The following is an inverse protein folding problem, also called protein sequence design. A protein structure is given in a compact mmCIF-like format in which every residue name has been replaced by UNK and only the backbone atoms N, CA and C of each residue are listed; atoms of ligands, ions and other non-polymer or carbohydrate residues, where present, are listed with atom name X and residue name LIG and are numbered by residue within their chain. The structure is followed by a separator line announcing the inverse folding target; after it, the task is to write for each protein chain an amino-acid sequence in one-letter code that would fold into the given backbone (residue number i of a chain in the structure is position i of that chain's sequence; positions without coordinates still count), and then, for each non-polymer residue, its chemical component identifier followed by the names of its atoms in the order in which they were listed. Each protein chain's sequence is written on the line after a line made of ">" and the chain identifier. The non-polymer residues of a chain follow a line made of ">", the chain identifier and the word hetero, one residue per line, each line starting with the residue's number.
data_IF_323601303614
#
_entry.id   IF_323601303614
#
_cell.length_a   1.000
_cell.length_b   1.000
_cell.length_c   1.000
_cell.angle_alpha   90.00
_cell.angle_beta   90.00
_cell.angle_gamma   90.00
#
_symmetry.space_group_name_H-M   'P 1'
#
loop_
_entity.id
_entity.type
_entity.pdbx_description
1 polymer ?
#
# COMPACT_ATOMS: atom_id res chain seq x y z
N UNK A 1 18.18 -6.76 47.47
CA UNK A 1 17.15 -6.88 46.58
C UNK A 1 16.76 -5.59 45.45
N UNK A 2 17.22 -5.28 44.70
CA UNK A 2 17.80 -5.64 43.54
C UNK A 2 16.83 -5.73 42.43
N UNK A 3 16.98 -4.74 41.56
CA UNK A 3 16.03 -4.33 40.79
C UNK A 3 16.18 -5.18 39.37
N UNK A 4 16.43 -6.46 39.53
CA UNK A 4 16.77 -7.42 38.52
C UNK A 4 15.43 -8.38 38.45
N UNK A 5 14.24 -7.69 38.94
CA UNK A 5 13.17 -8.74 39.10
C UNK A 5 12.11 -8.18 38.26
N UNK A 6 12.16 -6.62 37.99
CA UNK A 6 11.10 -6.43 36.96
C UNK A 6 11.66 -5.96 35.35
N UNK A 7 12.93 -6.54 35.60
CA UNK A 7 13.54 -6.47 34.13
C UNK A 7 13.02 -7.72 33.90
N UNK A 8 12.78 -9.02 34.27
CA UNK A 8 12.85 -9.84 33.66
C UNK A 8 11.37 -10.03 33.48
N UNK A 9 10.55 -9.67 33.55
CA UNK A 9 8.64 -9.24 33.09
C UNK A 9 8.41 -8.20 32.19
N UNK A 10 9.26 -7.30 31.82
CA UNK A 10 9.12 -6.62 30.33
C UNK A 10 9.60 -7.25 28.78
N UNK A 11 11.07 -8.11 29.44
CA UNK A 11 11.63 -8.71 28.41
C UNK A 11 10.38 -9.56 27.79
N UNK A 12 9.54 -10.09 28.86
CA UNK A 12 9.23 -11.62 27.89
C UNK A 12 7.67 -10.87 26.91
N UNK A 13 7.16 -9.30 27.47
CA UNK A 13 6.43 -9.09 26.86
C UNK A 13 6.75 -8.62 25.31
N UNK A 14 8.10 -8.71 24.62
CA UNK A 14 8.37 -8.50 23.27
C UNK A 14 8.94 -9.45 22.51
N UNK A 15 9.12 -10.79 23.04
CA UNK A 15 9.40 -11.95 21.94
C UNK A 15 8.16 -12.97 21.81
N UNK A 16 7.23 -12.07 20.42
CA UNK A 16 6.27 -12.75 20.06
C UNK A 16 6.99 -13.43 18.87
N UNK A 17 6.83 -14.67 18.23
CA UNK A 17 7.38 -15.11 17.14
C UNK A 17 7.15 -14.31 15.96
N UNK A 18 7.97 -13.90 15.10
CA UNK A 18 7.68 -13.44 14.10
C UNK A 18 6.94 -13.81 13.38
N UNK A 19 6.29 -14.64 13.30
CA UNK A 19 5.66 -15.36 11.97
C UNK A 19 4.22 -14.93 12.30
N UNK A 20 3.89 -14.30 13.39
CA UNK A 20 1.82 -13.92 13.64
C UNK A 20 2.10 -12.77 13.84
N UNK A 21 3.29 -11.54 13.89
CA UNK A 21 2.75 -10.63 13.71
C UNK A 21 1.99 -9.80 12.44
N UNK A 22 0.82 -10.39 12.18
CA UNK A 22 -0.17 -9.55 11.65
C UNK A 22 -0.06 -7.80 11.84
N UNK A 23 0.38 -7.38 11.26
CA UNK A 23 0.88 -5.87 11.53
C UNK A 23 -0.91 -5.43 12.13
N UNK A 24 -0.57 -4.59 13.09
CA UNK A 24 -1.35 -4.23 14.20
C UNK A 24 -2.41 -2.70 12.66
N UNK A 25 -2.63 -2.77 11.82
CA UNK A 25 -2.79 -2.44 10.50
C UNK A 25 -3.53 -0.90 10.72
N UNK A 26 -3.07 -0.20 11.36
CA UNK A 26 -3.61 1.00 11.67
C UNK A 26 -3.80 1.83 10.63
N UNK A 27 -3.38 1.30 9.18
CA UNK A 27 -3.86 1.49 8.19
C UNK A 27 -4.29 0.46 7.22
N UNK A 28 -5.75 -0.04 7.17
CA UNK A 28 -6.62 -1.01 6.22
C UNK A 28 -5.57 -2.23 5.87
N UNK A 29 -6.52 -3.26 4.85
CA UNK A 29 -6.68 -4.02 4.60
C UNK A 29 -4.92 -4.01 3.09
N UNK A 30 -4.49 -4.56 3.69
CA UNK A 30 -3.03 -5.45 2.18
C UNK A 30 -3.66 -5.95 1.71
N UNK A 31 -2.86 -6.48 0.49
CA UNK A 31 -2.05 -7.45 -0.43
C UNK A 31 -1.21 -7.12 -1.10
N UNK A 32 -0.07 -8.55 -1.38
CA UNK A 32 0.70 -8.58 -2.04
C UNK A 32 0.40 -8.93 -3.31
N UNK A 33 1.48 -8.50 -4.65
CA UNK A 33 1.14 -9.18 -5.95
C UNK A 33 2.46 -8.93 -6.46
N UNK A 34 2.87 -10.36 -7.30
CA UNK A 34 4.20 -10.50 -8.05
C UNK A 34 3.91 -10.05 -9.21
N UNK A 35 4.74 -9.53 -10.28
CA UNK A 35 4.49 -8.97 -11.32
C UNK A 35 6.22 -8.94 -11.72
N UNK A 36 6.51 -9.89 -12.92
CA UNK A 36 7.83 -10.09 -13.62
C UNK A 36 8.62 -9.84 -12.71
N UNK A 37 8.65 -11.09 -11.37
CA UNK A 37 9.49 -11.26 -10.06
C UNK A 37 9.76 -10.16 -9.18
N UNK A 38 9.19 -9.14 -9.51
CA UNK A 38 8.89 -8.29 -8.44
C UNK A 38 7.89 -8.22 -7.60
N UNK A 39 7.89 -8.08 -6.47
CA UNK A 39 6.86 -8.01 -5.43
C UNK A 39 6.16 -6.51 -4.72
N UNK A 40 4.63 -6.65 -5.39
CA UNK A 40 4.44 -5.30 -5.46
C UNK A 40 3.62 -5.53 -3.76
N UNK A 41 3.69 -4.42 -3.06
CA UNK A 41 2.60 -4.36 -1.80
C UNK A 41 1.59 -2.98 -1.49
N UNK A 42 0.57 -3.39 -1.72
CA UNK A 42 -0.64 -2.48 -1.94
C UNK A 42 -1.57 -2.80 -1.09
N UNK A 43 -1.59 -1.24 -0.61
CA UNK A 43 -2.27 -1.07 0.93
C UNK A 43 -3.79 0.40 0.57
N UNK A 44 -4.45 -0.37 1.10
CA UNK A 44 -5.97 0.67 1.24
C UNK A 44 -5.59 1.74 1.80
N UNK A 45 -5.71 2.96 1.17
CA UNK A 45 -5.52 4.83 1.81
C UNK A 45 -6.43 5.13 2.76
N UNK A 46 -7.63 4.22 2.64
CA UNK A 46 -8.77 4.99 3.55
C UNK A 46 -10.15 5.40 2.36
N UNK A 47 -11.18 5.29 2.44
CA UNK A 47 -12.13 5.58 1.69
C UNK A 47 -11.97 7.33 1.29
N UNK A 48 -11.96 8.33 1.95
CA UNK A 48 -12.01 9.37 2.09
C UNK A 48 -10.58 9.50 0.99
N UNK A 49 -9.41 8.90 1.29
CA UNK A 49 -8.43 9.17 -0.10
C UNK A 49 -8.36 8.41 -0.69
N UNK A 50 -9.21 7.33 -1.08
CA UNK A 50 -9.39 6.81 -2.39
C UNK A 50 -10.64 7.19 -3.23
N UNK A 51 -11.83 8.25 -2.67
CA UNK A 51 -12.59 8.93 -3.15
C UNK A 51 -11.97 9.63 -3.65
N UNK A 52 -10.42 11.13 -3.20
CA UNK A 52 -10.27 11.83 -3.42
C UNK A 52 -8.85 11.78 -4.53
N UNK A 53 -8.40 10.55 -4.82
CA UNK A 53 -7.48 9.40 -5.98
C UNK A 53 -8.97 10.24 -7.50
N UNK A 54 -9.80 9.40 -7.39
CA UNK A 54 -10.69 9.59 -8.12
C UNK A 54 -10.83 11.02 -8.98
N UNK A 55 -10.89 11.81 -8.02
CA UNK A 55 -12.01 13.03 -8.34
C UNK A 55 -10.52 13.71 -8.53
N UNK A 56 -9.52 14.09 -8.34
CA UNK A 56 -8.30 14.42 -8.38
C UNK A 56 -7.89 14.24 -10.01
N UNK A 57 -8.49 12.70 -9.97
CA UNK A 57 -7.85 12.75 -11.55
C UNK A 57 -8.64 12.92 -12.58
N UNK A 58 -9.94 13.40 -12.36
CA UNK A 58 -10.85 14.56 -13.01
C UNK A 58 -10.36 15.47 -13.68
N UNK A 59 -9.87 16.20 -14.49
CA UNK A 59 -9.33 17.02 -14.87
C UNK A 59 -10.61 18.42 -15.00
N UNK A 60 -10.22 19.52 -15.35
CA UNK A 60 -11.14 21.01 -15.28
C UNK A 60 -12.73 20.76 -16.26
N UNK A 61 -12.70 20.20 -17.14
CA UNK A 61 -13.53 19.82 -18.30
C UNK A 61 -14.01 18.14 -18.19
N UNK A 62 -13.90 17.87 -16.49
CA UNK A 62 -14.46 16.54 -16.04
C UNK A 62 -14.02 15.71 -17.11
N UNK A 63 -12.99 15.59 -17.16
CA UNK A 63 -11.95 14.34 -18.51
C UNK A 63 -11.28 13.83 -17.16
N UNK A 64 -11.34 12.78 -17.42
CA UNK A 64 -10.26 11.47 -16.96
C UNK A 64 -9.03 11.67 -17.23
N UNK A 65 -7.99 11.48 -16.50
CA UNK A 65 -6.87 11.84 -17.10
C UNK A 65 -5.72 10.43 -16.26
N UNK A 66 -5.76 9.37 -17.16
CA UNK A 66 -5.04 8.34 -16.42
C UNK A 66 -3.74 8.94 -15.74
N UNK A 67 -2.77 9.46 -16.47
CA UNK A 67 -0.95 10.29 -15.65
C UNK A 67 -1.86 10.41 -14.60
N UNK A 68 -3.03 11.25 -14.02
CA UNK A 68 -2.82 11.57 -12.42
C UNK A 68 -3.36 10.70 -11.90
N UNK A 69 -4.35 9.51 -12.48
CA UNK A 69 -4.76 8.54 -11.63
C UNK A 69 -3.58 7.81 -11.37
N UNK A 70 -3.16 6.97 -11.95
CA UNK A 70 -1.93 6.21 -11.50
C UNK A 70 -0.77 7.07 -10.94
N UNK A 71 -0.42 8.15 -11.28
CA UNK A 71 0.70 8.69 -10.52
C UNK A 71 0.01 8.47 -8.88
N UNK A 72 -1.34 8.80 -8.59
CA UNK A 72 -1.92 8.59 -7.17
C UNK A 72 -2.21 7.20 -6.64
N UNK A 73 -1.96 6.32 -7.96
CA UNK A 73 -2.39 4.87 -7.10
C UNK A 73 -1.02 4.48 -6.73
N UNK A 74 -0.08 4.75 -7.11
CA UNK A 74 1.28 4.92 -7.34
C UNK A 74 2.19 5.16 -5.72
N UNK A 75 1.47 6.20 -5.61
CA UNK A 75 1.50 7.35 -3.88
C UNK A 75 0.92 6.49 -3.02
N UNK A 76 0.04 6.44 -3.22
CA UNK A 76 -1.14 6.44 -1.91
C UNK A 76 -1.48 4.80 -1.92
N UNK A 77 -1.32 4.06 -3.14
CA UNK A 77 -2.31 2.42 -3.12
C UNK A 77 -0.70 1.49 -2.97
N UNK A 78 0.28 1.65 -4.03
CA UNK A 78 1.02 1.08 -4.08
C UNK A 78 2.58 1.35 -3.21
N UNK A 79 2.21 0.41 -1.82
CA UNK A 79 3.51 0.78 -0.99
C UNK A 79 5.11 0.72 -1.17
N UNK A 80 5.49 -0.31 -1.60
CA UNK A 80 6.53 -1.03 -2.15
C UNK A 80 6.09 -1.91 -3.27
N UNK A 81 6.74 -1.77 -3.68
CA UNK A 81 8.46 -0.61 -4.23
C UNK A 81 7.65 0.69 -4.39
N UNK A 82 8.65 1.53 -3.92
CA UNK A 82 7.96 3.03 -4.01
C UNK A 82 7.90 3.24 -5.31
N UNK A 83 7.03 3.76 -6.41
CA UNK A 83 6.69 3.64 -7.79
C UNK A 83 6.61 5.27 -7.78
N UNK A 84 7.68 5.17 -9.15
CA UNK A 84 6.90 6.64 -10.42
C UNK A 84 7.14 6.03 -11.64
N UNK A 85 7.00 6.90 -12.54
CA UNK A 85 6.94 7.42 -13.91
C UNK A 85 8.19 6.93 -14.14
N UNK A 86 9.37 7.50 -14.15
CA UNK A 86 10.54 6.73 -14.36
C UNK A 86 11.34 5.48 -14.08
N UNK A 87 10.57 4.62 -12.93
CA UNK A 87 10.71 3.23 -12.90
C UNK A 87 10.02 2.54 -13.89
N UNK A 88 9.00 2.79 -14.52
CA UNK A 88 8.44 2.50 -15.96
C UNK A 88 8.72 2.11 -17.20
N UNK A 89 10.15 3.24 -16.96
CA UNK A 89 10.93 3.43 -18.15
C UNK A 89 11.87 2.19 -18.31
N UNK A 90 12.49 1.72 -16.93
CA UNK A 90 13.19 0.94 -16.91
C UNK A 90 12.20 -0.65 -16.36
N UNK A 91 11.58 -0.74 -16.34
CA UNK A 91 10.48 -2.01 -16.36
C UNK A 91 9.34 -2.33 -16.41
N UNK A 92 8.96 -3.14 -17.02
CA UNK A 92 8.11 -3.83 -17.45
C UNK A 92 7.04 -3.84 -16.35
N UNK A 93 5.51 -4.74 -17.13
CA UNK A 93 4.48 -4.53 -15.95
C UNK A 93 3.44 -3.70 -15.68
N UNK A 94 4.00 -2.31 -15.91
CA UNK A 94 3.34 -1.12 -15.82
C UNK A 94 1.54 -1.40 -15.66
N UNK A 95 0.99 -2.12 -16.77
CA UNK A 95 -0.28 -1.79 -17.08
C UNK A 95 -0.94 -2.73 -16.15
N UNK A 96 -0.32 -4.12 -16.09
CA UNK A 96 -0.52 -4.58 -14.69
C UNK A 96 -0.74 -4.71 -13.41
N UNK A 97 0.42 -4.17 -12.79
CA UNK A 97 0.39 -3.46 -11.37
C UNK A 97 -0.53 -2.17 -11.25
N UNK A 98 -0.91 -1.38 -12.49
CA UNK A 98 -2.26 -0.80 -12.58
C UNK A 98 -3.42 -1.34 -12.36
N UNK A 99 -3.82 -1.84 -13.20
CA UNK A 99 -5.03 -3.17 -13.08
C UNK A 99 -5.24 -3.43 -11.98
N UNK A 100 -4.13 -4.26 -11.15
CA UNK A 100 -4.31 -5.11 -9.54
C UNK A 100 -4.51 -3.62 -9.17
N UNK A 101 -3.94 -2.86 -9.21
CA UNK A 101 -4.34 -1.39 -7.99
C UNK A 101 -5.86 -1.01 -8.06
N UNK A 102 -6.08 -0.55 -9.51
CA UNK A 102 -7.32 -0.50 -9.36
C UNK A 102 -8.33 -1.44 -8.90
N UNK A 103 -8.48 -2.47 -8.98
CA UNK A 103 -9.04 -3.65 -8.55
C UNK A 103 -8.94 -3.53 -7.45
N UNK A 104 -7.76 -3.72 -6.67
CA UNK A 104 -7.74 -3.71 -5.18
C UNK A 104 -8.78 -2.81 -4.57
N UNK A 105 -8.32 -0.78 -4.86
CA UNK A 105 -9.26 -0.15 -5.06
C UNK A 105 -10.71 -0.30 -4.98
N UNK A 106 -11.12 -0.90 -6.14
CA UNK A 106 -12.26 -1.27 -6.44
C UNK A 106 -13.34 -2.30 -5.50
N UNK A 107 -12.53 -3.02 -5.12
CA UNK A 107 -12.74 -4.05 -4.10
C UNK A 107 -12.64 -3.66 -3.02
N UNK A 108 -12.29 -2.60 -2.15
CA UNK A 108 -12.67 -1.88 -1.04
C UNK A 108 -13.55 -0.88 -0.99
N UNK A 109 -13.88 -0.20 -2.22
CA UNK A 109 -15.22 0.44 -2.33
C UNK A 109 -16.85 -0.12 -2.11
N UNK A 110 -16.88 -1.26 -2.58
CA UNK A 110 -17.57 -1.86 -2.72
C UNK A 110 -17.97 -2.73 -1.23
#
# INVERSE_FOLDING_TARGET
>A
MTKKDEVKELEVKNNIPEAEKKPFNKFGKQEKHTVEDVEYTFQFPGTRAAQAILDNSKGPSNTFSDVAYHSQLMDSVIVTPKLNWDYWDEHEGYREVMALADNFLGRMLN
#
